data_IF_800786775680
#
_entry.id   IF_800786775680
#
_cell.length_a   1.000
_cell.length_b   1.000
_cell.length_c   1.000
_cell.angle_alpha   90.00
_cell.angle_beta   90.00
_cell.angle_gamma   90.00
#
_symmetry.space_group_name_H-M   'P 1'
#
loop_
_entity.id
_entity.type
_entity.pdbx_description
1 polymer ?
#
# COMPACT_ATOMS: atom_id res chain seq x y z
N UNK A 1 18.57 -38.84 27.69
CA UNK A 1 18.01 -38.48 26.35
C UNK A 1 17.31 -37.56 27.17
N UNK A 2 17.38 -36.43 27.86
CA UNK A 2 16.75 -35.06 29.00
C UNK A 2 17.31 -33.65 28.44
N UNK A 3 18.34 -33.34 27.23
CA UNK A 3 18.65 -32.19 26.99
C UNK A 3 18.55 -31.50 25.39
N UNK A 4 17.82 -32.01 25.03
CA UNK A 4 17.72 -31.54 23.56
C UNK A 4 16.50 -30.33 22.95
N UNK A 5 15.39 -30.71 24.34
CA UNK A 5 14.12 -29.56 24.74
C UNK A 5 14.34 -28.46 24.62
N UNK A 6 15.24 -27.49 25.20
CA UNK A 6 15.22 -26.19 25.41
C UNK A 6 15.81 -25.75 24.01
N UNK A 7 16.48 -26.10 22.91
CA UNK A 7 16.57 -25.41 21.84
C UNK A 7 15.39 -24.66 20.79
N UNK A 8 14.32 -25.79 20.66
CA UNK A 8 13.52 -25.37 20.46
C UNK A 8 11.87 -24.33 20.51
N UNK A 9 12.37 -23.65 21.94
CA UNK A 9 11.87 -22.66 22.43
C UNK A 9 12.45 -21.31 21.84
N UNK A 10 13.33 -21.20 21.69
CA UNK A 10 14.20 -19.88 21.18
C UNK A 10 14.21 -19.42 19.72
N UNK A 11 13.64 -20.22 19.25
CA UNK A 11 13.22 -20.21 17.50
C UNK A 11 12.07 -19.38 16.83
N UNK A 12 10.74 -19.58 18.42
CA UNK A 12 9.80 -18.66 18.10
C UNK A 12 9.47 -17.64 18.14
N UNK A 13 10.27 -16.91 18.80
CA UNK A 13 10.82 -15.35 19.21
C UNK A 13 11.21 -14.56 17.88
N UNK A 14 11.52 -15.28 16.80
CA UNK A 14 11.96 -14.51 15.67
C UNK A 14 9.80 -14.01 15.21
N UNK A 15 9.21 -13.20 16.14
CA UNK A 15 7.87 -13.16 15.79
C UNK A 15 8.04 -12.19 14.63
N UNK A 16 6.76 -12.89 13.47
CA UNK A 16 6.43 -12.48 12.38
C UNK A 16 6.29 -10.73 12.69
N UNK A 17 6.97 -9.92 11.83
CA UNK A 17 6.34 -8.58 11.47
C UNK A 17 5.44 -8.99 10.94
N UNK A 18 4.08 -8.68 11.75
CA UNK A 18 2.87 -8.37 11.12
C UNK A 18 3.16 -7.45 10.61
N UNK A 19 3.06 -6.72 9.28
CA UNK A 19 3.31 -5.61 8.51
C UNK A 19 1.93 -4.80 9.02
N UNK A 20 2.25 -3.77 9.47
CA UNK A 20 0.97 -2.64 9.96
C UNK A 20 -0.20 -2.59 8.76
N UNK A 21 -1.01 -2.69 9.19
CA UNK A 21 -1.94 -2.58 8.38
C UNK A 21 -2.20 -1.42 7.94
N UNK A 22 -2.35 -0.73 6.89
CA UNK A 22 -2.93 0.71 6.08
C UNK A 22 -4.04 1.37 7.04
N UNK A 23 -3.87 2.27 7.83
CA UNK A 23 -5.13 3.05 8.77
C UNK A 23 -5.78 3.51 7.45
N UNK A 24 -6.60 4.47 7.80
CA UNK A 24 -7.46 5.20 6.90
C UNK A 24 -7.15 6.50 7.41
N UNK A 25 -6.21 7.34 8.50
CA UNK A 25 -5.31 8.10 8.32
C UNK A 25 -4.16 8.07 7.02
N UNK A 26 -3.44 7.15 7.28
CA UNK A 26 -2.51 6.62 6.43
C UNK A 26 -2.43 6.63 4.79
N UNK A 27 -4.07 6.33 4.72
CA UNK A 27 -4.92 6.62 3.36
C UNK A 27 -5.58 7.60 3.07
N UNK A 28 -6.19 8.38 3.91
CA UNK A 28 -5.91 9.98 3.73
C UNK A 28 -5.10 11.10 2.86
N UNK A 29 -4.03 10.94 3.94
CA UNK A 29 -3.05 11.73 3.52
C UNK A 29 -2.26 11.09 2.19
N UNK A 30 -2.73 9.40 2.15
CA UNK A 30 -1.62 9.03 0.65
C UNK A 30 -2.75 9.78 -0.81
N UNK A 31 -4.15 9.78 -0.07
CA UNK A 31 -4.96 9.98 -1.11
C UNK A 31 -4.82 11.67 -1.68
N UNK A 32 -4.84 12.32 -0.39
CA UNK A 32 -4.74 13.60 -0.92
C UNK A 32 -3.55 14.05 -1.56
N UNK A 33 -2.59 13.60 -1.19
CA UNK A 33 -1.19 13.67 -1.89
C UNK A 33 -1.35 13.06 -3.40
N UNK A 34 -2.04 12.10 -3.57
CA UNK A 34 -1.98 11.66 -5.04
C UNK A 34 -3.04 12.76 -5.90
N UNK A 35 -4.26 13.18 -5.12
CA UNK A 35 -5.04 14.09 -6.05
C UNK A 35 -4.35 15.57 -6.07
N UNK A 36 -3.19 15.70 -5.48
CA UNK A 36 -2.58 16.98 -5.53
C UNK A 36 -1.56 16.63 -6.86
N UNK A 37 -0.55 15.58 -7.05
CA UNK A 37 0.09 14.86 -7.72
C UNK A 37 -0.81 14.51 -9.23
N UNK A 38 -1.96 14.37 -9.16
CA UNK A 38 -2.99 14.15 -10.04
C UNK A 38 -3.04 15.48 -10.83
N UNK A 39 -3.06 16.26 -10.25
CA UNK A 39 -3.89 17.72 -10.54
C UNK A 39 -2.40 18.94 -10.92
N UNK A 40 -1.52 18.63 -10.44
CA UNK A 40 0.06 19.15 -11.34
C UNK A 40 0.64 18.29 -12.34
N UNK A 41 0.32 16.61 -12.48
CA UNK A 41 1.09 15.86 -13.31
C UNK A 41 -0.15 15.76 -14.68
N UNK A 42 -1.41 16.20 -14.69
CA UNK A 42 -2.29 15.73 -15.51
C UNK A 42 -2.64 17.08 -16.27
N UNK A 43 -1.65 17.57 -17.34
CA UNK A 43 -1.65 18.63 -18.41
C UNK A 43 -2.48 17.79 -19.46
N UNK A 44 -2.79 16.56 -19.46
CA UNK A 44 -3.04 15.21 -20.62
C UNK A 44 -4.22 14.71 -19.81
N UNK A 45 -5.51 14.55 -20.50
CA UNK A 45 -6.41 14.01 -20.20
C UNK A 45 -6.29 12.78 -19.96
N UNK A 46 -5.42 11.78 -21.26
CA UNK A 46 -5.60 10.56 -21.00
C UNK A 46 -4.65 9.94 -20.29
N UNK A 47 -4.01 10.41 -19.14
CA UNK A 47 -3.53 9.37 -17.78
C UNK A 47 -3.75 7.92 -17.91
N UNK A 48 -2.42 7.27 -18.30
CA UNK A 48 -2.58 5.68 -18.23
C UNK A 48 -2.18 5.23 -16.77
N UNK A 49 -3.00 4.23 -16.80
CA UNK A 49 -3.19 3.30 -15.68
C UNK A 49 -1.74 3.09 -14.93
N UNK A 50 -0.71 2.93 -15.65
CA UNK A 50 0.89 2.91 -15.60
C UNK A 50 1.32 4.68 -14.88
N UNK A 51 0.67 5.06 -15.11
CA UNK A 51 0.96 6.96 -14.76
C UNK A 51 0.95 6.95 -12.98
N UNK A 52 -0.99 6.95 -13.38
CA UNK A 52 -1.12 6.70 -12.03
C UNK A 52 -0.74 5.63 -10.45
N UNK A 53 -0.22 4.64 -11.21
CA UNK A 53 0.26 3.60 -10.56
C UNK A 53 1.55 3.99 -10.13
N UNK A 54 2.57 4.68 -10.77
CA UNK A 54 3.99 5.52 -10.69
C UNK A 54 3.45 6.18 -9.34
N UNK A 55 2.70 7.03 -9.73
CA UNK A 55 2.64 8.06 -8.69
C UNK A 55 2.39 7.58 -7.27
N UNK A 56 0.83 6.97 -7.06
CA UNK A 56 0.85 5.94 -6.18
C UNK A 56 2.27 5.05 -5.52
N UNK A 57 3.00 4.52 -6.06
CA UNK A 57 4.31 3.66 -5.71
C UNK A 57 5.15 5.02 -5.20
N UNK A 58 5.33 5.88 -5.84
CA UNK A 58 6.51 7.13 -5.51
C UNK A 58 5.48 7.77 -4.12
N UNK A 59 4.35 8.09 -3.72
CA UNK A 59 3.81 8.62 -2.47
C UNK A 59 3.97 6.85 -1.53
N UNK A 60 4.25 6.16 -1.65
CA UNK A 60 4.06 4.76 -0.56
C UNK A 60 5.72 4.11 -0.56
N UNK A 61 6.44 4.47 -1.08
CA UNK A 61 7.87 3.74 -1.15
C UNK A 61 8.39 4.41 0.13
N UNK A 62 8.14 5.58 0.51
CA UNK A 62 8.83 6.23 1.77
C UNK A 62 8.23 6.03 3.25
N UNK A 63 7.36 5.12 3.30
CA UNK A 63 6.58 4.95 4.12
C UNK A 63 6.72 3.45 4.48
N UNK A 64 7.34 2.55 3.76
CA UNK A 64 7.74 1.43 3.65
C UNK A 64 6.15 0.05 3.02
N UNK A 65 5.22 1.15 2.94
CA UNK A 65 4.33 0.36 1.95
C UNK A 65 4.05 -0.06 0.71
N UNK A 66 3.49 -1.27 0.51
CA UNK A 66 3.59 -1.86 -0.73
C UNK A 66 2.60 -1.23 -1.78
N UNK A 67 2.95 -0.66 -2.90
CA UNK A 67 1.50 -0.84 -4.18
C UNK A 67 0.43 -1.41 -4.26
N UNK A 68 0.70 -2.84 -4.12
CA UNK A 68 -0.35 -3.67 -3.81
C UNK A 68 -1.22 -3.78 -2.84
N UNK A 69 -0.27 -3.37 -1.99
CA UNK A 69 -1.08 -3.37 -0.39
C UNK A 69 -1.95 -2.34 -0.40
N UNK A 70 -1.51 -1.17 -0.65
CA UNK A 70 -2.22 -0.05 -1.28
C UNK A 70 -3.60 -0.48 -2.03
N UNK A 71 -3.42 -0.85 -3.25
CA UNK A 71 -4.31 -1.34 -4.24
C UNK A 71 -5.29 -2.65 -3.48
N UNK A 72 -4.84 -3.46 -3.03
CA UNK A 72 -5.93 -4.50 -1.96
C UNK A 72 -6.90 -3.73 -0.94
N UNK A 73 -6.30 -2.80 -0.15
CA UNK A 73 -6.55 -1.98 0.86
C UNK A 73 -7.46 -0.75 0.07
N UNK A 74 -7.15 -0.33 -1.24
CA UNK A 74 -8.34 0.30 -2.00
C UNK A 74 -9.29 -0.59 -2.36
N UNK A 75 -9.30 -1.77 -3.07
CA UNK A 75 -10.64 -2.30 -3.59
C UNK A 75 -11.11 -2.77 -2.38
N UNK A 76 -10.95 -3.10 -0.91
CA UNK A 76 -11.55 -3.75 -0.30
C UNK A 76 -12.60 -2.37 0.59
N UNK A 77 -11.70 -1.03 0.86
CA UNK A 77 -12.29 -0.21 1.56
C UNK A 77 -12.90 0.98 0.98
N UNK A 78 -12.04 1.23 -0.20
CA UNK A 78 -12.69 2.15 -0.82
C UNK A 78 -12.67 1.80 -2.48
N UNK A 79 -13.59 1.27 -2.51
CA UNK A 79 -14.22 0.51 -3.96
C UNK A 79 -14.23 1.75 -5.06
N UNK A 80 -14.91 3.12 -5.02
CA UNK A 80 -15.24 4.34 -5.94
C UNK A 80 -13.45 4.62 -6.55
N UNK A 81 -12.58 4.72 -5.36
CA UNK A 81 -11.41 5.30 -5.49
C UNK A 81 -10.25 4.65 -6.28
N UNK A 82 -10.53 3.34 -6.18
CA UNK A 82 -10.02 2.08 -7.03
C UNK A 82 -10.45 1.90 -8.48
N UNK A 83 -12.11 1.90 -8.63
CA UNK A 83 -12.64 1.94 -10.16
C UNK A 83 -11.58 3.29 -10.36
N UNK A 84 -11.97 4.51 -10.37
CA UNK A 84 -11.67 6.05 -10.62
C UNK A 84 -10.05 5.95 -11.25
N UNK A 85 -8.90 5.02 -10.57
CA UNK A 85 -7.94 5.22 -10.72
C UNK A 85 -7.52 3.79 -11.42
N UNK A 86 -7.70 2.35 -11.48
CA UNK A 86 -7.07 1.69 -11.89
C UNK A 86 -8.04 0.46 -12.97
N UNK A 87 -9.51 0.97 -12.96
CA UNK A 87 -10.41 0.51 -14.00
C UNK A 87 -10.76 0.88 -15.01
N UNK A 88 -10.57 1.86 -14.87
CA UNK A 88 -10.79 3.51 -16.37
C UNK A 88 -12.41 3.32 -16.70
N UNK A 89 -13.00 2.81 -16.18
CA UNK A 89 -15.05 2.86 -16.58
C UNK A 89 -15.74 4.33 -17.23
#
# INVERSE_FOLDING_TARGET
MKRFTVILFVLALLGGCAKKAISEREFQLIWEEYLRREFEESFDETQSIAQREKIFSEIVSPSGIDVNELKLYMKNNHADKYNKVFLNQ
#
